data_IF_094364032041
#
_entry.id   IF_094364032041
#
_cell.length_a   1.000
_cell.length_b   1.000
_cell.length_c   1.000
_cell.angle_alpha   90.00
_cell.angle_beta   90.00
_cell.angle_gamma   90.00
#
_symmetry.space_group_name_H-M   'P 1'
#
loop_
_entity.id
_entity.type
_entity.pdbx_description
1 polymer ?
#
# COMPACT_ATOMS: atom_id res chain seq x y z
N UNK A 1 -10.84 -2.49 21.37
CA UNK A 1 -9.15 -2.98 20.85
C UNK A 1 -9.02 -1.43 20.07
N UNK A 2 -7.65 -1.28 20.40
CA UNK A 2 -6.95 -0.56 19.59
C UNK A 2 -6.27 -0.81 18.51
N UNK A 3 -6.87 0.58 17.67
CA UNK A 3 -6.74 0.00 15.85
C UNK A 3 -5.02 0.51 15.96
N UNK A 4 -4.61 -0.45 15.32
CA UNK A 4 -3.31 -0.28 14.60
C UNK A 4 -2.97 0.57 13.51
N UNK A 5 -1.97 1.55 13.77
CA UNK A 5 -1.38 1.82 13.07
C UNK A 5 -0.70 1.14 11.46
N UNK A 6 -0.62 1.51 10.18
CA UNK A 6 -0.10 0.26 8.98
C UNK A 6 0.34 0.79 8.22
N UNK A 7 1.27 0.33 7.13
CA UNK A 7 1.63 0.85 5.84
C UNK A 7 0.90 -0.07 4.71
N UNK A 8 0.30 0.44 3.86
CA UNK A 8 -0.05 -0.52 2.96
C UNK A 8 0.59 -0.45 1.85
N UNK A 9 1.20 -1.51 1.01
CA UNK A 9 2.02 -1.55 0.19
C UNK A 9 1.62 -2.21 -1.01
N UNK A 10 1.47 -1.56 -2.33
CA UNK A 10 1.09 -1.24 -3.49
C UNK A 10 2.55 -2.81 -3.94
N UNK A 11 1.65 -3.85 -4.57
CA UNK A 11 2.23 -5.37 -5.22
C UNK A 11 3.58 -4.65 -5.88
N UNK A 12 3.62 -3.69 -6.46
CA UNK A 12 4.30 -3.58 -8.02
C UNK A 12 5.50 -2.25 -7.12
N UNK A 13 5.43 -1.97 -6.52
CA UNK A 13 6.47 -0.76 -5.66
C UNK A 13 7.18 -1.86 -4.53
N UNK A 14 7.01 -2.92 -4.61
CA UNK A 14 8.09 -3.88 -3.20
C UNK A 14 9.01 -4.91 -4.31
N UNK A 15 8.08 -4.93 -5.52
CA UNK A 15 8.84 -6.56 -6.02
C UNK A 15 9.46 -5.58 -7.41
N UNK A 16 10.59 -6.58 -7.60
CA UNK A 16 11.08 -6.43 -9.41
C UNK A 16 9.99 -6.73 -10.30
N UNK A 17 9.72 -5.76 -11.20
CA UNK A 17 8.71 -5.71 -12.12
C UNK A 17 9.18 -7.25 -13.15
N UNK A 18 8.40 -8.07 -14.00
CA UNK A 18 8.70 -9.10 -15.04
C UNK A 18 8.49 -10.63 -13.77
N UNK A 19 8.63 -10.44 -12.88
CA UNK A 19 8.25 -11.46 -11.88
C UNK A 19 7.45 -11.96 -10.93
N UNK A 20 5.90 -10.81 -11.18
CA UNK A 20 4.92 -10.63 -10.35
C UNK A 20 3.82 -10.31 -11.41
N UNK A 21 3.91 -10.08 -12.59
CA UNK A 21 2.57 -10.10 -13.64
C UNK A 21 2.42 -10.88 -14.83
N UNK A 22 2.84 -12.32 -14.04
CA UNK A 22 2.51 -13.53 -14.98
C UNK A 22 2.50 -14.52 -13.67
N UNK A 23 1.51 -15.03 -13.40
CA UNK A 23 1.25 -15.91 -12.40
C UNK A 23 1.51 -17.31 -13.05
N UNK A 24 1.79 -17.04 -14.52
CA UNK A 24 2.04 -18.46 -15.17
C UNK A 24 3.62 -18.82 -15.30
N UNK A 25 4.28 -17.83 -15.00
CA UNK A 25 5.67 -17.96 -15.79
C UNK A 25 7.05 -19.12 -14.47
N UNK A 26 5.98 -19.45 -13.31
CA UNK A 26 6.98 -19.70 -12.35
C UNK A 26 8.02 -18.66 -11.69
N UNK A 27 8.09 -17.70 -12.34
CA UNK A 27 9.39 -16.81 -11.69
C UNK A 27 9.13 -16.14 -10.46
N UNK A 28 9.93 -16.81 -9.08
CA UNK A 28 9.90 -15.52 -8.07
C UNK A 28 9.95 -14.45 -7.89
N UNK A 29 8.60 -13.33 -7.15
CA UNK A 29 8.68 -12.27 -7.23
C UNK A 29 10.22 -12.08 -6.23
N UNK A 30 10.84 -10.96 -6.48
CA UNK A 30 11.80 -10.49 -5.58
C UNK A 30 11.79 -8.85 -4.91
N UNK A 31 12.41 -9.12 -3.88
CA UNK A 31 12.42 -7.44 -3.58
C UNK A 31 12.80 -6.69 -4.28
N UNK A 32 12.46 -5.39 -4.24
CA UNK A 32 13.46 -4.38 -4.70
C UNK A 32 14.02 -3.97 -3.81
N UNK A 33 15.58 -3.41 -4.71
CA UNK A 33 17.19 -3.21 -3.95
C UNK A 33 16.77 -2.37 -2.48
N UNK A 34 17.29 -2.26 -1.40
CA UNK A 34 17.26 -1.38 -0.42
C UNK A 34 15.57 -1.56 -0.09
N UNK A 35 14.20 -2.27 -0.13
CA UNK A 35 13.31 -2.49 0.28
C UNK A 35 13.52 -3.31 1.60
N UNK A 36 14.35 -4.44 2.22
CA UNK A 36 14.34 -5.04 3.22
C UNK A 36 14.45 -3.78 4.44
N UNK A 37 15.59 -2.96 4.18
CA UNK A 37 16.21 -2.01 5.14
C UNK A 37 14.85 -0.84 5.63
N UNK A 38 14.42 -0.57 4.77
CA UNK A 38 12.73 0.03 5.18
C UNK A 38 11.74 -0.73 5.36
N UNK A 39 11.34 -1.64 5.52
CA UNK A 39 10.67 -2.39 5.75
C UNK A 39 10.66 -2.44 7.14
N UNK A 40 12.09 -3.15 7.38
CA UNK A 40 12.60 -3.28 8.95
C UNK A 40 12.63 -2.01 9.84
N UNK A 41 12.48 -0.81 9.18
CA UNK A 41 12.56 0.73 9.58
C UNK A 41 11.27 0.58 10.02
N UNK A 42 9.83 0.47 9.40
CA UNK A 42 8.57 0.75 9.34
C UNK A 42 8.29 -0.47 10.55
N UNK A 43 9.00 -1.58 10.56
CA UNK A 43 8.38 -2.46 11.45
C UNK A 43 8.86 -2.30 13.03
N UNK A 44 9.69 -1.81 13.42
CA UNK A 44 10.25 -1.63 14.60
C UNK A 44 9.87 -0.21 15.29
N UNK A 45 9.27 0.55 14.04
CA UNK A 45 8.19 1.73 14.64
C UNK A 45 7.06 1.28 14.81
N UNK A 46 6.95 0.13 14.59
CA UNK A 46 5.46 -0.71 14.75
C UNK A 46 4.46 -0.57 14.04
N UNK A 47 4.44 -0.31 13.04
CA UNK A 47 3.75 -0.51 11.71
C UNK A 47 2.98 -1.78 11.54
N UNK A 48 2.10 -2.49 11.21
CA UNK A 48 1.32 -3.05 10.60
C UNK A 48 1.69 -2.97 9.16
N UNK A 49 1.80 -4.38 8.41
CA UNK A 49 1.72 -4.42 6.87
C UNK A 49 1.02 -5.26 6.11
N UNK A 50 0.06 -4.52 5.00
CA UNK A 50 -0.34 -5.14 4.03
C UNK A 50 -0.16 -5.03 3.22
N UNK A 51 -0.19 -5.96 1.95
CA UNK A 51 -0.12 -5.75 0.39
C UNK A 51 -1.37 -5.71 -0.07
N UNK A 52 -1.88 -4.55 -1.05
CA UNK A 52 -3.03 -4.51 -2.00
C UNK A 52 -2.38 -4.57 -3.43
N UNK A 53 -3.07 -4.95 -4.20
CA UNK A 53 -3.45 -4.82 -5.75
C UNK A 53 -4.58 -5.38 -6.60
N UNK A 54 -4.16 -5.01 -8.28
CA UNK A 54 -5.53 -5.24 -8.75
C UNK A 54 -4.64 -6.32 -9.38
N UNK A 55 -5.32 -7.36 -9.65
CA UNK A 55 -5.63 -8.85 -10.29
C UNK A 55 -6.20 -9.08 -11.16
N UNK A 56 -6.84 -8.30 -12.25
CA UNK A 56 -7.61 -8.29 -13.35
C UNK A 56 -7.50 -9.70 -14.34
N UNK A 57 -6.16 -10.64 -13.81
CA UNK A 57 -5.88 -11.50 -14.56
C UNK A 57 -7.30 -12.82 -14.87
N UNK A 58 -8.00 -12.62 -13.16
CA UNK A 58 -9.01 -13.59 -12.58
C UNK A 58 -10.36 -13.39 -13.70
N UNK A 59 -10.60 -12.15 -13.63
CA UNK A 59 -11.59 -11.17 -14.57
C UNK A 59 -11.53 -11.96 -16.19
N UNK A 60 -10.39 -11.95 -17.07
CA UNK A 60 -9.68 -12.15 -18.05
C UNK A 60 -9.62 -13.57 -18.75
N UNK A 61 -9.77 -14.47 -17.20
CA UNK A 61 -9.55 -15.79 -17.39
C UNK A 61 -8.47 -16.34 -17.30
N UNK A 62 -7.13 -15.59 -17.95
CA UNK A 62 -6.09 -15.69 -17.40
C UNK A 62 -5.18 -16.59 -16.12
N UNK A 63 -5.94 -16.56 -15.16
CA UNK A 63 -5.68 -17.02 -14.09
C UNK A 63 -6.97 -17.22 -13.14
N UNK A 64 -6.85 -17.98 -12.00
CA UNK A 64 -7.84 -18.43 -10.91
C UNK A 64 -7.53 -17.94 -9.42
N UNK A 65 -8.68 -18.08 -8.76
CA UNK A 65 -8.79 -17.39 -7.16
C UNK A 65 -7.12 -18.16 -6.29
N UNK A 66 -7.20 -19.31 -6.74
CA UNK A 66 -5.87 -20.42 -5.62
C UNK A 66 -4.64 -19.71 -6.68
N UNK A 67 -4.59 -19.17 -7.49
CA UNK A 67 -3.37 -18.47 -8.19
C UNK A 67 -3.44 -17.23 -7.33
N UNK A 68 -4.38 -16.29 -7.14
CA UNK A 68 -4.34 -15.02 -6.15
C UNK A 68 -3.55 -15.32 -4.68
N UNK A 69 -4.38 -16.49 -4.08
CA UNK A 69 -3.64 -17.32 -2.76
C UNK A 69 -2.16 -17.25 -2.80
N UNK A 70 -1.67 -18.20 -3.79
CA UNK A 70 -0.68 -18.54 -4.07
C UNK A 70 0.51 -17.26 -4.17
N UNK A 71 0.16 -16.17 -5.24
CA UNK A 71 0.64 -14.64 -4.78
C UNK A 71 0.57 -14.30 -3.58
N UNK A 72 -0.28 -14.39 -2.86
CA UNK A 72 -0.18 -13.62 -1.30
C UNK A 72 0.67 -14.54 -0.89
N UNK A 73 0.78 -15.91 -0.55
CA UNK A 73 1.75 -16.53 0.34
C UNK A 73 3.17 -16.52 0.20
N UNK A 74 3.28 -16.09 -1.45
CA UNK A 74 4.74 -15.36 -1.80
C UNK A 74 4.97 -14.24 -1.04
N UNK A 75 4.01 -13.43 -1.30
CA UNK A 75 4.51 -11.95 -0.60
C UNK A 75 4.33 -12.12 1.40
N UNK A 76 3.97 -13.08 1.53
CA UNK A 76 4.15 -13.59 3.41
C UNK A 76 5.61 -13.75 3.39
N UNK A 77 5.90 -14.81 2.94
CA UNK A 77 7.31 -15.34 2.65
C UNK A 77 8.34 -14.24 2.26
N UNK A 78 8.28 -13.38 1.85
CA UNK A 78 9.28 -12.28 0.78
C UNK A 78 9.72 -11.50 2.24
N UNK A 79 8.25 -11.45 2.86
CA UNK A 79 8.85 -10.30 3.91
C UNK A 79 8.70 -10.93 5.60
N UNK A 80 8.61 -12.15 5.53
CA UNK A 80 9.20 -13.24 6.33
C UNK A 80 10.69 -13.14 6.54
N UNK A 81 11.52 -13.41 5.08
CA UNK A 81 12.87 -13.32 4.95
C UNK A 81 13.41 -11.93 5.41
N UNK A 82 12.69 -11.11 5.75
CA UNK A 82 13.32 -9.80 5.79
C UNK A 82 12.75 -9.67 7.46
N UNK A 83 12.50 -10.35 7.89
CA UNK A 83 11.62 -10.58 9.58
C UNK A 83 10.94 -9.43 9.58
N UNK A 84 9.62 -9.38 8.37
CA UNK A 84 8.44 -8.70 8.54
C UNK A 84 7.30 -9.21 8.33
N UNK A 85 6.16 -9.24 9.09
CA UNK A 85 5.06 -10.20 9.34
C UNK A 85 3.94 -9.20 8.53
N UNK A 86 3.37 -9.90 7.59
CA UNK A 86 2.30 -9.02 7.15
C UNK A 86 0.90 -9.41 7.81
N UNK A 87 0.07 -8.48 8.28
CA UNK A 87 -1.47 -8.56 8.13
C UNK A 87 -2.18 -9.65 7.51
N UNK A 88 -2.18 -9.18 6.09
CA UNK A 88 -2.19 -10.17 5.47
C UNK A 88 -2.13 -9.37 3.77
N UNK A 89 -2.76 -10.17 2.98
CA UNK A 89 -2.77 -9.59 1.48
C UNK A 89 -4.14 -9.05 0.59
N UNK A 90 -4.98 -7.91 0.03
CA UNK A 90 -5.85 -7.91 -0.45
C UNK A 90 -5.76 -7.68 -1.86
N UNK A 91 -6.31 -8.44 -3.10
CA UNK A 91 -5.94 -8.16 -4.13
C UNK A 91 -7.64 -7.98 -4.95
N UNK A 92 -7.66 -7.01 -5.91
CA UNK A 92 -8.83 -7.13 -6.62
C UNK A 92 -8.90 -7.89 -7.85
N UNK A 93 -9.80 -8.98 -7.87
CA UNK A 93 -10.31 -9.65 -9.08
C UNK A 93 -10.77 -9.15 -10.42
N UNK A 94 -11.39 -8.38 -9.73
CA UNK A 94 -12.48 -7.37 -10.79
C UNK A 94 -11.88 -6.87 -12.26
N UNK A 95 -12.49 -7.41 -13.50
CA UNK A 95 -11.96 -6.45 -14.75
C UNK A 95 -13.46 -5.74 -15.31
N UNK A 96 -14.03 -4.75 -15.39
CA UNK A 96 -15.44 -4.70 -16.08
C UNK A 96 -15.49 -5.49 -17.51
N UNK A 97 -14.18 -5.26 -18.32
CA UNK A 97 -14.17 -5.68 -19.63
C UNK A 97 -13.65 -7.17 -19.75
N UNK A 98 -13.82 -8.05 -18.05
CA UNK A 98 -13.39 -8.76 -18.20
C UNK A 98 -13.86 -10.11 -18.68
N UNK A 99 -13.60 -11.22 -19.46
CA UNK A 99 -14.72 -12.45 -20.00
C UNK A 99 -15.46 -13.79 -19.07
N UNK A 100 -14.91 -13.60 -17.72
CA UNK A 100 -15.92 -14.50 -16.55
C UNK A 100 -16.38 -13.16 -16.12
N UNK A 101 -18.12 -13.58 -16.50
CA UNK A 101 -18.95 -12.56 -16.11
C UNK A 101 -19.29 -12.32 -14.43
N UNK A 102 -18.39 -13.22 -13.53
CA UNK A 102 -18.67 -13.26 -12.10
C UNK A 102 -17.41 -11.97 -11.47
N UNK A 103 -16.58 -12.00 -12.09
CA UNK A 103 -15.51 -11.02 -12.27
C UNK A 103 -15.56 -9.63 -13.16
N UNK A 104 -16.69 -9.85 -14.37
CA UNK A 104 -16.85 -8.69 -15.12
C UNK A 104 -17.69 -7.33 -14.73
N UNK A 105 -16.99 -7.08 -13.55
CA UNK A 105 -17.80 -5.56 -12.58
C UNK A 105 -17.20 -4.90 -12.49
N UNK A 106 -17.96 -3.74 -12.48
CA UNK A 106 -17.55 -2.68 -11.88
C UNK A 106 -17.90 -2.45 -10.39
N UNK A 107 -16.76 -2.96 -9.38
CA UNK A 107 -16.46 -3.07 -8.25
C UNK A 107 -15.88 -1.64 -7.03
N UNK A 108 -15.93 -1.80 -5.91
CA UNK A 108 -15.47 -0.64 -5.17
C UNK A 108 -14.28 -0.95 -4.68
N UNK A 109 -13.38 -2.02 -4.94
CA UNK A 109 -12.33 -2.82 -4.52
C UNK A 109 -10.85 -2.55 -5.62
N UNK A 110 -11.51 -2.16 -6.67
CA UNK A 110 -10.46 -1.75 -8.06
C UNK A 110 -9.78 -0.38 -7.58
N UNK A 111 -8.73 -0.47 -7.65
CA UNK A 111 -7.89 0.67 -7.69
C UNK A 111 -8.23 1.65 -8.92
N UNK A 112 -8.39 2.87 -8.70
CA UNK A 112 -7.86 3.88 -7.58
C UNK A 112 -9.28 3.90 -6.53
N UNK A 113 -10.07 3.02 -6.00
CA UNK A 113 -11.09 2.79 -5.65
C UNK A 113 -10.87 2.66 -3.93
N UNK A 114 -11.49 2.58 -2.90
CA UNK A 114 -10.27 2.98 -1.97
C UNK A 114 -10.91 1.43 -0.85
N UNK A 115 -11.88 0.22 -1.98
CA UNK A 115 -12.56 -0.79 -0.90
C UNK A 115 -11.53 -1.65 -0.66
N UNK A 116 -9.78 -1.74 -1.10
CA UNK A 116 -9.11 -2.82 -0.75
C UNK A 116 -9.28 -2.23 0.82
N UNK A 117 -8.37 -1.23 0.73
CA UNK A 117 -8.04 -0.65 2.29
C UNK A 117 -8.79 -0.94 3.38
N UNK A 118 -10.26 -0.13 2.83
CA UNK A 118 -11.39 -0.12 3.64
C UNK A 118 -11.31 -1.65 4.51
N UNK A 119 -11.38 -2.57 3.58
CA UNK A 119 -11.53 -3.85 3.41
C UNK A 119 -10.53 -4.33 4.97
N UNK A 120 -9.53 -4.21 4.69
CA UNK A 120 -8.19 -4.99 5.55
C UNK A 120 -8.20 -3.89 6.81
N UNK A 121 -8.64 -2.11 6.59
CA UNK A 121 -8.82 -1.95 7.89
C UNK A 121 -10.23 -2.50 8.86
N UNK A 122 -11.57 -2.92 8.48
CA UNK A 122 -12.15 -3.63 9.14
C UNK A 122 -11.64 -4.94 9.67
N UNK A 123 -11.49 -5.57 8.79
CA UNK A 123 -10.98 -7.00 9.18
C UNK A 123 -9.65 -7.43 9.89
N UNK A 124 -9.14 -6.31 9.73
CA UNK A 124 -7.51 -6.21 10.66
C UNK A 124 -7.28 -5.25 12.16
N UNK A 125 -8.54 -4.82 12.14
CA UNK A 125 -8.26 -3.58 12.88
C UNK A 125 -7.55 -2.46 12.98
N UNK A 126 -7.24 -1.85 11.46
CA UNK A 126 -6.89 -1.01 11.35
C UNK A 126 -7.00 0.46 11.46
N UNK A 127 -6.12 1.68 11.68
CA UNK A 127 -6.21 3.18 11.59
C UNK A 127 -6.03 3.53 10.39
N UNK A 128 -7.02 4.16 9.78
CA UNK A 128 -6.55 4.45 8.44
C UNK A 128 -6.00 5.89 8.64
N UNK A 129 -6.34 6.50 9.09
CA UNK A 129 -6.38 8.22 9.18
C UNK A 129 -4.69 8.16 10.00
N UNK A 130 -4.32 7.09 10.85
CA UNK A 130 -2.72 6.73 10.66
C UNK A 130 -1.92 6.02 10.28
N UNK A 131 -2.02 5.31 9.11
CA UNK A 131 -2.12 4.96 8.54
C UNK A 131 -1.00 5.21 6.77
N UNK A 132 -0.39 4.45 6.16
CA UNK A 132 0.90 5.10 4.91
C UNK A 132 0.13 4.25 4.05
N UNK A 133 -0.17 4.43 2.57
CA UNK A 133 0.11 3.83 1.54
C UNK A 133 1.32 4.31 0.73
N UNK A 134 2.02 3.00 0.45
CA UNK A 134 3.44 3.37 -0.71
C UNK A 134 2.83 2.71 -1.85
N UNK A 135 3.38 2.90 -2.98
CA UNK A 135 2.40 2.67 -4.55
C UNK A 135 4.03 3.41 -5.54
N UNK A 136 3.56 3.15 -6.72
CA UNK A 136 4.13 3.40 -7.74
C UNK A 136 3.33 3.91 -9.09
N UNK A 137 2.13 3.77 -8.17
CA UNK A 137 1.22 4.72 -9.66
C UNK A 137 -0.17 5.80 -8.66
N UNK A 138 0.42 6.94 -9.45
CA UNK A 138 -0.73 7.72 -9.35
C UNK A 138 -2.82 6.93 -8.98
N UNK A 139 -2.81 5.79 -9.52
CA UNK A 139 -3.94 5.46 -8.91
C UNK A 139 -3.90 4.61 -7.78
N UNK A 140 -3.10 4.17 -7.00
CA UNK A 140 -2.76 3.60 -5.64
C UNK A 140 -2.39 5.05 -4.72
N UNK A 141 -1.99 6.17 -4.87
CA UNK A 141 -2.08 7.48 -4.19
C UNK A 141 -3.14 7.84 -4.33
N UNK A 142 -4.18 7.73 -5.14
CA UNK A 142 -5.64 8.16 -5.39
C UNK A 142 -6.34 6.93 -4.60
N UNK A 143 -5.91 5.83 -4.41
CA UNK A 143 -6.65 5.21 -3.27
C UNK A 143 -6.41 5.44 -1.55
N UNK A 144 -5.26 5.99 -1.67
CA UNK A 144 -4.88 6.13 -0.58
C UNK A 144 -5.27 7.19 0.36
N UNK A 145 -5.36 7.87 -0.35
CA UNK A 145 -5.96 9.67 -0.25
C UNK A 145 -7.39 9.25 -0.07
N UNK A 146 -7.78 8.49 -0.97
CA UNK A 146 -9.39 8.05 -0.53
C UNK A 146 -9.84 7.55 0.44
N UNK A 147 -9.40 6.61 0.93
CA UNK A 147 -9.61 6.05 2.33
C UNK A 147 -9.17 6.47 3.33
N UNK A 148 -8.08 7.98 3.59
CA UNK A 148 -7.96 8.35 4.35
C UNK A 148 -6.50 8.63 5.08
N UNK A 149 -5.83 7.85 4.16
CA UNK A 149 -4.08 7.16 4.29
C UNK A 149 -3.71 8.71 3.86
N UNK A 150 -2.24 8.54 4.68
CA UNK A 150 -1.33 9.40 3.94
C UNK A 150 -0.47 8.53 2.79
N UNK A 151 -0.17 9.60 1.83
CA UNK A 151 0.75 8.62 0.79
C UNK A 151 2.51 8.92 0.59
N UNK A 152 3.21 8.29 -0.19
CA UNK A 152 4.27 8.04 -1.06
C UNK A 152 4.12 7.28 -2.23
N UNK A 153 4.55 8.73 -3.00
CA UNK A 153 4.69 7.51 -4.47
C UNK A 153 6.29 7.38 -4.80
N UNK A 154 6.59 6.23 -5.06
CA UNK A 154 7.65 5.60 -5.47
C UNK A 154 8.02 6.14 -7.10
N UNK A 155 8.53 6.96 -7.22
CA UNK A 155 9.24 7.18 -8.32
C UNK A 155 10.44 6.75 -9.20
N UNK A 156 10.04 5.73 -9.80
CA UNK A 156 10.86 4.97 -10.49
C UNK A 156 11.04 5.66 -12.44
N UNK A 157 10.44 6.51 -12.16
CA UNK A 157 10.33 6.58 -13.66
C UNK A 157 9.78 5.87 -14.62
N UNK A 158 8.61 5.40 -14.16
CA UNK A 158 7.41 4.27 -14.73
C UNK A 158 5.88 4.56 -14.66
N UNK A 159 6.08 5.70 -14.09
CA UNK A 159 4.42 6.61 -14.17
C UNK A 159 4.83 7.52 -15.28
N UNK A 160 3.69 7.10 -16.75
CA UNK A 160 3.85 7.61 -17.83
C UNK A 160 2.57 8.85 -18.12
N UNK A 161 1.69 8.70 -17.07
CA UNK A 161 0.75 9.57 -16.92
C UNK A 161 0.46 10.01 -15.97
N UNK A 162 1.03 11.67 -15.45
CA UNK A 162 0.88 12.56 -14.36
C UNK A 162 -0.43 13.23 -15.02
N UNK A 163 -1.68 12.79 -14.64
CA UNK A 163 -2.89 13.52 -14.89
C UNK A 163 -2.72 13.78 -12.82
N UNK A 164 -2.41 14.79 -12.48
CA UNK A 164 -2.59 14.94 -11.35
C UNK A 164 -3.89 15.92 -10.94
N UNK A 165 -4.47 15.58 -10.04
CA UNK A 165 -5.06 16.01 -9.12
C UNK A 165 -5.44 15.92 -7.80
N UNK A 166 -6.24 17.07 -6.66
CA UNK A 166 -5.78 17.10 -5.40
C UNK A 166 -6.15 15.44 -4.77
N UNK A 167 -6.54 14.72 -5.51
CA UNK A 167 -6.42 13.21 -5.15
C UNK A 167 -5.42 12.45 -5.59
N UNK A 168 -4.65 12.47 -5.68
CA UNK A 168 -3.16 12.19 -6.73
C UNK A 168 -2.23 13.04 -6.66
N UNK A 169 -1.91 13.64 -5.38
CA UNK A 169 -1.34 14.64 -5.09
C UNK A 169 -0.32 13.42 -3.83
N UNK A 170 0.58 12.95 -3.97
CA UNK A 170 1.21 12.24 -2.59
C UNK A 170 2.02 13.44 -1.86
N UNK A 171 1.66 13.01 -0.60
CA UNK A 171 1.96 13.10 0.50
C UNK A 171 3.87 13.82 0.09
N UNK A 172 4.34 12.32 -0.10
CA UNK A 172 5.62 12.19 -0.58
C UNK A 172 5.94 11.87 -1.86
N UNK A 173 7.13 12.04 -2.37
CA UNK A 173 7.88 11.28 -3.46
C UNK A 173 9.07 10.57 -2.96
N UNK A 174 9.18 9.55 -3.39
CA UNK A 174 10.38 8.47 -2.99
C UNK A 174 11.38 7.93 -4.46
N UNK A 175 12.42 7.50 -4.36
CA UNK A 175 13.18 6.77 -4.93
C UNK A 175 13.21 5.70 -5.28
N UNK A 176 12.92 4.77 -3.39
CA UNK A 176 12.17 4.14 -3.54
C UNK A 176 11.71 3.51 -1.60
N UNK A 177 11.59 2.08 -1.25
CA UNK A 177 11.19 1.84 0.05
C UNK A 177 12.11 2.62 0.69
N UNK A 178 13.36 2.52 1.13
CA UNK A 178 14.36 3.02 2.07
C UNK A 178 13.93 4.43 2.54
N UNK A 179 14.41 5.22 1.63
CA UNK A 179 13.71 6.77 1.32
C UNK A 179 12.19 7.06 1.84
N UNK A 180 11.76 6.40 1.76
CA UNK A 180 9.94 6.08 1.73
C UNK A 180 9.93 6.22 3.37
N UNK A 181 10.55 4.85 3.63
CA UNK A 181 9.53 4.79 5.29
C UNK A 181 10.98 5.56 5.86
N UNK A 182 12.28 6.68 5.73
CA UNK A 182 12.50 7.90 6.31
C UNK A 182 12.02 9.09 6.86
N UNK A 183 11.38 9.29 5.32
CA UNK A 183 9.75 9.89 5.11
C UNK A 183 8.98 10.03 5.82
N UNK A 184 8.47 8.35 6.07
CA UNK A 184 7.48 8.07 6.90
C UNK A 184 7.65 8.59 8.21
N UNK A 185 8.87 8.30 9.05
CA UNK A 185 9.51 8.49 9.87
C UNK A 185 9.85 9.48 10.43
N UNK A 186 10.22 10.71 9.79
CA UNK A 186 10.35 12.10 10.24
C UNK A 186 8.81 12.61 10.31
N UNK A 187 7.63 12.27 9.54
CA UNK A 187 6.86 13.32 9.55
C UNK A 187 5.77 12.24 10.69
N UNK A 188 5.91 11.00 10.97
CA UNK A 188 5.44 10.40 12.69
C UNK A 188 6.21 11.11 13.47
N UNK A 189 7.38 11.53 13.68
CA UNK A 189 8.15 12.50 14.78
C UNK A 189 7.83 14.01 14.71
N UNK A 190 6.99 14.61 13.66
CA UNK A 190 6.56 15.82 13.63
C UNK A 190 5.20 15.69 14.30
N UNK A 191 4.53 14.61 13.76
CA UNK A 191 2.86 14.57 13.89
C UNK A 191 3.03 14.11 15.72
N UNK A 192 3.59 13.38 16.48
CA UNK A 192 4.02 12.64 17.48
C UNK A 192 4.18 14.02 18.78
N UNK A 193 5.43 14.76 18.20
CA UNK A 193 5.53 16.02 18.76
C UNK A 193 4.33 16.94 18.86
N UNK A 194 3.43 17.39 17.75
CA UNK A 194 2.82 18.34 17.89
C UNK A 194 1.69 18.15 18.27
N UNK A 195 1.03 16.58 18.66
CA UNK A 195 -0.03 15.93 19.88
C UNK A 195 0.44 16.37 20.95
N UNK A 196 1.58 16.07 21.83
CA UNK A 196 2.30 16.07 23.11
C UNK A 196 2.08 17.84 23.11
N UNK A 197 2.54 18.70 22.46
CA UNK A 197 3.07 19.91 22.62
C UNK A 197 1.01 20.65 22.73
N UNK A 198 0.28 20.28 22.14
CA UNK A 198 -1.18 20.37 21.39
C UNK A 198 -1.89 19.78 23.54
N UNK A 199 -1.19 18.58 24.07
CA UNK A 199 -1.94 18.08 25.53
C UNK A 199 -1.04 18.66 26.23
N UNK A 200 -0.02 19.06 26.07
CA UNK A 200 0.71 19.94 27.28
C UNK A 200 0.43 21.35 27.25
N UNK A 201 -0.85 21.82 26.58
CA UNK A 201 -1.13 23.80 26.77
C UNK A 201 0.08 24.23 25.81
N UNK A 202 1.03 23.88 25.45
CA UNK A 202 2.36 24.68 24.79
C UNK A 202 1.94 25.24 23.55
N UNK A 203 0.52 24.86 22.70
CA UNK A 203 0.48 25.24 21.35
C UNK A 203 -0.79 26.10 21.66
N UNK A 204 -0.21 27.81 22.74
CA UNK A 204 -1.13 28.59 22.48
C UNK A 204 -1.66 29.15 21.60
N UNK A 205 -2.83 28.84 21.06
CA UNK A 205 -3.14 29.79 20.12
C UNK A 205 -3.31 31.29 20.20
N UNK A 206 -2.44 31.61 20.02
CA UNK A 206 -2.15 33.26 19.78
C UNK A 206 -3.51 33.62 19.37
N UNK A 207 -5.09 34.00 19.84
CA UNK A 207 -5.83 34.93 19.23
C UNK A 207 -5.05 36.23 19.16
N UNK A 208 -5.15 36.88 18.58
CA UNK A 208 -4.59 38.24 17.58
C UNK A 208 -5.64 38.28 16.52
#
# INVERSE_FOLDING_TARGET
MTLRRAVFLAENGIVVQGDAASAGDGRIPRLLPAAGPGLRLLRDAGFAFHVIGNRPCVARGECDEDELRTVARRFERLLEDEGVALTGCSFCPHDPHGVRRDYAVDCLCRLPRPGLLQRAAREHGLDLARSWLIGDSLDEIEAGVRAGCRTVLLDDGRESEWRLSELRLPHHVAEGLGEAALLILEDEHVLDWRRRAADSGRLGVGRG
#
